data_IF_715019173858
#
_entry.id   IF_715019173858
#
_cell.length_a   1.000
_cell.length_b   1.000
_cell.length_c   1.000
_cell.angle_alpha   90.00
_cell.angle_beta   90.00
_cell.angle_gamma   90.00
#
_symmetry.space_group_name_H-M   'P 1'
#
loop_
_entity.id
_entity.type
_entity.pdbx_description
1 polymer ?
#
# COMPACT_ATOMS: atom_id res chain seq x y z
N UNK A 1 -2.68 27.33 2.84
CA UNK A 1 -1.20 27.91 1.68
C UNK A 1 -1.49 27.96 0.28
N UNK A 2 -1.75 26.63 0.14
CA UNK A 2 -2.58 26.83 -1.89
C UNK A 2 -3.68 27.61 -1.94
N UNK A 3 -4.62 27.84 -1.16
CA UNK A 3 -6.25 28.31 -1.65
C UNK A 3 -6.18 29.00 -0.46
N UNK A 4 -5.08 29.93 0.20
CA UNK A 4 -5.37 31.53 0.75
C UNK A 4 -4.23 32.54 -0.42
N UNK A 5 -3.82 31.83 -1.92
CA UNK A 5 -3.19 32.55 -2.54
C UNK A 5 -1.69 32.80 -2.13
N UNK A 6 -1.16 32.59 -1.28
CA UNK A 6 0.01 32.65 -1.07
C UNK A 6 1.26 32.57 -1.63
N UNK A 7 1.07 31.51 -2.36
CA UNK A 7 2.14 30.38 -3.15
C UNK A 7 1.14 30.90 -4.63
N UNK A 8 1.66 31.61 -5.39
CA UNK A 8 1.06 32.02 -6.86
C UNK A 8 2.22 31.48 -7.85
N UNK A 9 1.63 30.38 -8.43
CA UNK A 9 2.26 29.51 -9.96
C UNK A 9 2.21 30.08 -11.06
N UNK A 10 1.49 30.94 -10.79
CA UNK A 10 1.24 31.65 -12.40
C UNK A 10 1.94 32.55 -13.35
N UNK A 11 2.72 31.61 -14.14
CA UNK A 11 3.86 32.92 -14.45
C UNK A 11 4.88 33.41 -14.22
N UNK A 12 5.42 32.21 -13.22
CA UNK A 12 6.56 32.48 -13.14
C UNK A 12 7.47 31.37 -13.25
N UNK A 13 9.41 31.79 -12.91
CA UNK A 13 10.17 30.48 -13.90
C UNK A 13 9.88 29.46 -12.73
N UNK A 14 10.23 28.37 -13.30
CA UNK A 14 10.24 27.34 -11.86
C UNK A 14 11.03 27.38 -10.85
N UNK A 15 12.53 28.22 -11.32
CA UNK A 15 13.46 28.07 -10.27
C UNK A 15 13.28 29.31 -9.07
N UNK A 16 12.55 30.37 -9.71
CA UNK A 16 12.23 31.37 -8.80
C UNK A 16 10.65 30.38 -7.78
N UNK A 17 9.92 29.71 -7.85
CA UNK A 17 9.11 28.86 -7.23
C UNK A 17 9.87 27.91 -6.28
N UNK A 18 10.99 26.79 -7.19
CA UNK A 18 11.79 26.00 -6.41
C UNK A 18 11.98 27.14 -5.12
N UNK A 19 13.26 28.10 -5.20
CA UNK A 19 13.06 29.10 -4.26
C UNK A 19 12.55 29.46 -2.90
N UNK A 20 10.93 30.23 -3.67
CA UNK A 20 10.31 30.43 -2.61
C UNK A 20 9.86 29.30 -1.92
N UNK A 21 9.80 27.94 -2.28
CA UNK A 21 9.28 26.55 -1.74
C UNK A 21 10.51 26.68 -0.82
N UNK A 22 11.98 26.14 -1.24
CA UNK A 22 12.91 26.49 -0.32
C UNK A 22 12.81 27.49 0.94
N UNK A 23 12.97 29.00 0.81
CA UNK A 23 12.81 29.89 1.72
C UNK A 23 11.44 29.40 2.60
N UNK A 24 10.27 28.82 2.13
CA UNK A 24 9.30 28.05 2.78
C UNK A 24 9.46 26.98 3.85
N UNK A 25 10.47 26.67 3.34
CA UNK A 25 10.97 25.24 4.41
C UNK A 25 10.03 24.10 4.01
N UNK A 26 9.67 23.95 2.98
CA UNK A 26 9.19 22.32 2.10
C UNK A 26 10.36 21.84 2.15
N UNK A 27 9.97 20.24 2.64
CA UNK A 27 11.22 19.36 2.75
C UNK A 27 11.39 18.70 1.14
N UNK A 28 12.35 17.86 1.24
CA UNK A 28 13.08 17.54 -0.17
C UNK A 28 12.59 16.26 -0.44
N UNK A 29 11.79 15.87 -1.54
CA UNK A 29 11.65 14.42 -2.20
C UNK A 29 12.88 13.70 -1.19
N UNK A 30 14.02 13.50 -1.37
CA UNK A 30 15.38 12.39 -1.00
C UNK A 30 15.21 12.16 0.06
N UNK A 31 13.93 13.21 1.08
CA UNK A 31 13.48 12.63 2.76
C UNK A 31 12.49 12.33 2.90
N UNK A 32 11.43 12.05 1.33
CA UNK A 32 10.58 11.24 1.36
C UNK A 32 10.98 9.73 0.63
N UNK A 33 12.05 9.39 0.11
CA UNK A 33 12.40 8.58 -0.36
C UNK A 33 12.38 7.60 0.79
N UNK A 34 11.37 6.30 0.16
CA UNK A 34 10.94 5.44 0.86
C UNK A 34 11.97 4.27 0.89
N UNK A 35 13.00 4.60 0.81
CA UNK A 35 14.32 3.73 1.07
C UNK A 35 15.13 4.39 2.48
N UNK A 36 14.28 4.14 3.12
CA UNK A 36 15.13 4.48 5.15
C UNK A 36 15.96 3.31 5.14
N UNK A 37 17.04 3.32 4.80
CA UNK A 37 18.36 2.54 5.28
C UNK A 37 18.29 2.40 6.43
N UNK A 38 17.81 1.58 8.14
CA UNK A 38 17.75 2.00 9.17
C UNK A 38 19.07 1.79 9.93
N UNK A 39 20.02 1.74 8.59
CA UNK A 39 22.22 1.96 9.15
C UNK A 39 21.96 2.86 9.11
N UNK A 40 21.84 4.04 7.96
CA UNK A 40 22.13 5.03 7.86
C UNK A 40 21.85 5.70 9.58
N UNK A 41 23.18 5.61 9.92
CA UNK A 41 23.13 6.49 11.58
C UNK A 41 22.43 7.95 12.18
N UNK A 42 21.85 7.66 13.15
CA UNK A 42 21.37 8.68 13.76
C UNK A 42 22.06 9.41 14.84
N UNK A 43 23.13 10.32 14.20
CA UNK A 43 23.94 11.02 14.45
C UNK A 43 24.96 11.80 13.39
N UNK A 44 23.96 12.58 13.00
CA UNK A 44 24.48 13.70 12.14
C UNK A 44 23.42 14.79 12.67
N UNK A 45 24.25 15.46 13.83
CA UNK A 45 23.82 16.65 14.19
C UNK A 45 23.94 17.72 13.30
N UNK A 46 23.11 18.54 13.55
CA UNK A 46 22.92 20.10 13.07
C UNK A 46 24.16 20.52 11.85
N UNK A 47 24.15 21.05 10.98
CA UNK A 47 24.88 21.48 9.73
C UNK A 47 24.89 21.81 8.38
N UNK A 48 24.31 22.46 7.86
CA UNK A 48 23.94 22.72 6.00
C UNK A 48 24.86 22.03 5.21
N UNK A 49 24.42 20.84 5.31
CA UNK A 49 25.37 20.34 4.22
C UNK A 49 24.44 19.89 2.85
N UNK A 50 24.76 21.18 2.19
CA UNK A 50 24.46 21.44 0.56
C UNK A 50 24.61 19.38 0.06
N UNK A 51 23.82 18.90 0.17
CA UNK A 51 23.28 18.11 -0.75
C UNK A 51 23.05 18.16 -2.05
N UNK A 52 23.00 18.24 -2.94
CA UNK A 52 23.13 18.64 -4.71
C UNK A 52 21.63 18.88 -4.42
N UNK A 53 21.50 20.01 -4.69
CA UNK A 53 20.17 20.38 -4.66
C UNK A 53 19.46 20.75 -6.26
N UNK A 54 18.37 18.99 -6.62
CA UNK A 54 18.27 19.02 -7.67
C UNK A 54 16.96 19.77 -8.39
N UNK A 55 16.72 19.94 -9.08
CA UNK A 55 16.10 20.77 -9.59
C UNK A 55 14.25 19.97 -9.42
N UNK A 56 14.39 18.42 -9.16
CA UNK A 56 13.70 17.71 -9.05
C UNK A 56 12.76 17.49 -7.90
N UNK A 57 13.54 18.36 -6.71
CA UNK A 57 13.22 17.89 -5.16
C UNK A 57 12.17 18.24 -5.07
N UNK A 58 11.13 18.89 -5.94
CA UNK A 58 10.30 19.47 -5.77
C UNK A 58 8.58 19.24 -6.48
N UNK A 59 9.37 18.37 -7.69
CA UNK A 59 8.45 17.37 -8.06
C UNK A 59 7.01 17.00 -7.92
N UNK A 60 7.08 16.41 -6.90
CA UNK A 60 5.94 15.94 -5.90
C UNK A 60 4.74 16.99 -5.88
N UNK A 61 5.39 18.04 -5.51
CA UNK A 61 4.36 19.47 -5.21
C UNK A 61 3.82 20.22 -6.61
N UNK A 62 5.14 20.12 -7.29
CA UNK A 62 4.37 20.90 -8.96
C UNK A 62 3.81 20.09 -9.84
N UNK A 63 4.72 18.82 -10.14
CA UNK A 63 3.13 17.62 -10.72
C UNK A 63 1.87 17.50 -10.64
N UNK A 64 1.64 18.09 -9.43
CA UNK A 64 0.61 17.69 -8.73
C UNK A 64 -0.77 18.40 -10.08
N UNK A 65 -1.58 17.15 -10.39
CA UNK A 65 -2.99 18.19 -11.37
C UNK A 65 -3.39 19.07 -10.69
N UNK A 66 -4.32 20.39 -11.39
CA UNK A 66 -4.84 21.55 -10.90
C UNK A 66 -6.33 20.85 -10.25
N UNK A 67 -6.37 19.82 -10.87
CA UNK A 67 -7.96 19.14 -10.25
C UNK A 67 -7.95 19.02 -8.96
N UNK A 68 -6.82 18.53 -8.51
CA UNK A 68 -6.16 18.67 -6.30
C UNK A 68 -6.35 19.75 -5.96
N UNK A 69 -6.47 21.24 -6.82
CA UNK A 69 -6.36 22.43 -5.92
C UNK A 69 -8.44 22.32 -5.56
N UNK A 70 -8.79 22.05 -6.71
CA UNK A 70 -10.60 22.22 -5.86
C UNK A 70 -10.83 21.60 -4.35
N UNK A 71 -12.11 22.63 -3.65
CA UNK A 71 -12.47 22.48 -2.76
C UNK A 71 -12.52 20.89 -2.32
N UNK A 72 -13.20 20.32 -3.07
CA UNK A 72 -13.68 18.85 -3.02
C UNK A 72 -12.56 17.49 -3.17
N UNK A 73 -11.35 18.01 -3.70
CA UNK A 73 -10.25 16.99 -3.33
C UNK A 73 -9.41 17.56 -2.44
N UNK A 74 -9.33 19.06 -1.82
CA UNK A 74 -8.57 19.06 -0.85
C UNK A 74 -9.57 18.74 0.17
N UNK A 75 -10.32 18.46 0.39
CA UNK A 75 -10.89 17.70 1.67
C UNK A 75 -10.78 15.99 1.86
N UNK A 76 -10.52 15.85 0.56
CA UNK A 76 -10.12 14.41 0.01
C UNK A 76 -9.11 13.84 0.68
N UNK A 77 -8.12 15.22 0.18
CA UNK A 77 -6.87 14.68 0.50
C UNK A 77 -6.15 15.08 2.61
N UNK A 78 -6.88 15.95 2.76
CA UNK A 78 -6.73 15.94 4.11
C UNK A 78 -7.28 14.66 4.51
N UNK A 79 -8.62 14.13 4.44
CA UNK A 79 -9.04 13.03 4.71
C UNK A 79 -8.30 11.84 4.64
N UNK A 80 -7.54 11.41 3.44
CA UNK A 80 -6.62 10.52 3.11
C UNK A 80 -5.02 10.93 4.03
N UNK A 81 -4.89 11.98 4.56
CA UNK A 81 -3.68 12.37 5.58
C UNK A 81 -4.21 11.70 7.22
N UNK A 82 -5.13 11.93 7.30
CA UNK A 82 -6.04 11.59 8.51
C UNK A 82 -6.03 10.02 8.83
N UNK A 83 -6.61 9.44 7.76
CA UNK A 83 -6.30 7.91 7.42
C UNK A 83 -5.23 7.74 7.68
N UNK A 84 -3.93 8.09 7.19
CA UNK A 84 -2.91 7.16 7.16
C UNK A 84 -2.08 7.78 8.60
N UNK A 85 -2.68 8.92 9.03
CA UNK A 85 -1.90 9.02 10.46
C UNK A 85 -2.76 8.37 11.63
N UNK A 86 -3.70 7.87 10.91
CA UNK A 86 -4.23 6.75 11.92
C UNK A 86 -3.66 5.63 12.00
N UNK A 87 -3.75 5.27 10.55
CA UNK A 87 -2.39 3.68 10.06
C UNK A 87 -1.35 3.80 10.70
N UNK A 88 -0.58 4.89 10.66
CA UNK A 88 0.59 5.25 11.48
C UNK A 88 0.51 4.54 12.85
N UNK A 89 -0.02 5.67 13.35
CA UNK A 89 -0.72 5.77 15.17
C UNK A 89 -0.67 3.79 15.29
N UNK A 90 -1.39 3.42 14.31
CA UNK A 90 -1.83 2.13 14.80
C UNK A 90 -0.79 1.14 14.68
N UNK A 91 0.10 1.03 13.73
CA UNK A 91 1.15 0.66 13.03
C UNK A 91 2.46 0.79 14.71
N UNK A 92 2.46 2.11 14.99
CA UNK A 92 3.49 2.70 16.19
C UNK A 92 3.13 1.64 17.72
N UNK A 93 1.56 2.03 17.38
CA UNK A 93 1.21 0.87 18.98
C UNK A 93 0.95 -0.20 18.97
N UNK A 94 1.43 -0.83 17.86
CA UNK A 94 1.52 -2.60 17.62
C UNK A 94 2.84 -2.64 17.84
N UNK A 95 3.21 -3.89 18.69
CA UNK A 95 4.79 -4.11 18.48
C UNK A 95 4.77 -5.43 17.35
N UNK A 96 6.05 -5.18 17.27
CA UNK A 96 6.41 -6.48 16.37
C UNK A 96 6.24 -7.81 16.58
N UNK A 97 5.89 -8.21 18.16
CA UNK A 97 5.26 -9.51 18.16
C UNK A 97 4.08 -9.42 18.05
N UNK A 98 2.98 -8.47 17.69
CA UNK A 98 1.63 -8.54 17.48
C UNK A 98 1.36 -8.54 16.30
N UNK A 99 2.62 -8.24 15.10
CA UNK A 99 2.68 -8.55 13.98
C UNK A 99 2.92 -9.93 13.77
N UNK A 100 3.97 -10.68 13.90
CA UNK A 100 3.98 -11.88 14.19
C UNK A 100 2.97 -12.93 14.14
N UNK A 101 1.71 -12.39 15.07
CA UNK A 101 0.84 -13.37 15.90
C UNK A 101 -0.48 -13.06 14.73
N UNK A 102 -0.74 -11.39 14.41
CA UNK A 102 -1.50 -11.71 13.38
C UNK A 102 -1.19 -12.64 11.59
N UNK A 103 0.10 -12.23 11.20
CA UNK A 103 0.54 -13.09 10.33
C UNK A 103 0.63 -15.04 10.28
N UNK A 104 0.95 -15.16 11.67
CA UNK A 104 0.84 -16.88 11.94
C UNK A 104 -0.48 -17.13 11.99
N UNK A 105 -1.64 -16.32 12.26
CA UNK A 105 -2.87 -16.46 12.61
C UNK A 105 -3.49 -16.96 11.29
N UNK A 106 -3.14 -15.59 10.45
CA UNK A 106 -3.89 -15.78 8.81
C UNK A 106 -2.64 -16.73 8.34
N UNK A 107 -2.10 -17.37 8.58
CA UNK A 107 -1.38 -18.47 7.93
C UNK A 107 -2.03 -19.72 7.78
N UNK A 108 -2.07 -20.21 9.35
CA UNK A 108 -2.59 -21.06 9.29
C UNK A 108 -4.08 -21.31 9.37
N UNK A 109 -4.79 -19.96 9.10
CA UNK A 109 -6.17 -20.01 9.29
C UNK A 109 -6.46 -20.22 7.85
N UNK A 110 -5.71 -20.23 6.89
CA UNK A 110 -5.48 -20.22 5.37
C UNK A 110 -4.83 -21.56 4.96
N UNK A 111 -3.77 -21.90 5.79
CA UNK A 111 -3.65 -23.26 5.13
C UNK A 111 -4.71 -24.64 5.98
N UNK A 112 -5.63 -24.11 7.21
CA UNK A 112 -6.80 -24.94 7.77
C UNK A 112 -7.67 -25.20 6.55
N UNK A 113 -7.94 -23.93 5.74
CA UNK A 113 -8.64 -23.66 4.91
C UNK A 113 -8.74 -24.58 3.07
N UNK A 114 -7.22 -24.69 3.44
CA UNK A 114 -6.69 -25.37 2.19
C UNK A 114 -6.74 -27.10 2.32
N UNK A 115 -6.50 -27.69 3.55
CA UNK A 115 -6.56 -28.59 3.68
C UNK A 115 -7.59 -28.98 3.62
N UNK A 116 -9.03 -28.18 4.32
CA UNK A 116 -10.58 -28.53 4.18
C UNK A 116 -11.04 -28.66 2.76
N UNK A 117 -10.57 -27.51 1.52
CA UNK A 117 -10.74 -28.01 0.17
C UNK A 117 -10.25 -29.08 -0.38
N UNK A 118 -9.04 -29.81 0.09
CA UNK A 118 -8.44 -31.03 -0.19
C UNK A 118 -9.22 -31.93 0.41
N UNK A 119 -9.37 -32.22 1.35
CA UNK A 119 -10.54 -32.85 2.06
C UNK A 119 -12.00 -32.83 0.91
N UNK A 120 -12.50 -31.68 1.18
CA UNK A 120 -13.74 -31.88 0.13
C UNK A 120 -13.53 -32.51 -1.68
N UNK A 121 -12.71 -31.89 -1.92
CA UNK A 121 -11.70 -32.66 -2.99
C UNK A 121 -11.83 -34.15 -3.19
N UNK A 122 -11.07 -34.33 -2.48
CA UNK A 122 -10.64 -35.99 -2.01
C UNK A 122 -12.42 -36.74 -1.82
N UNK A 123 -13.26 -35.93 -1.01
CA UNK A 123 -14.81 -36.37 -0.96
C UNK A 123 -15.29 -36.56 -2.23
N UNK A 124 -15.54 -35.24 -3.10
CA UNK A 124 -16.45 -35.34 -4.50
C UNK A 124 -15.64 -36.50 -5.42
N UNK A 125 -13.95 -36.80 -5.40
CA UNK A 125 -13.57 -37.26 -6.26
C UNK A 125 -13.60 -38.79 -6.14
N UNK A 126 -14.01 -39.63 -4.71
CA UNK A 126 -15.05 -40.53 -4.25
C UNK A 126 -15.99 -40.67 -4.81
N UNK A 127 -16.59 -39.92 -4.31
CA UNK A 127 -18.11 -40.08 -4.47
C UNK A 127 -18.63 -40.02 -6.17
N UNK A 128 -17.66 -39.59 -7.06
CA UNK A 128 -18.11 -39.53 -8.43
C UNK A 128 -17.32 -40.97 -8.78
N UNK A 129 -16.45 -41.26 -7.94
CA UNK A 129 -16.01 -42.16 -8.53
C UNK A 129 -17.27 -43.65 -8.06
N UNK A 130 -17.83 -43.63 -7.22
CA UNK A 130 -18.58 -44.54 -6.76
C UNK A 130 -20.07 -44.54 -7.37
N UNK A 131 -20.23 -43.41 -8.21
CA UNK A 131 -21.47 -43.62 -8.59
C UNK A 131 -21.06 -43.94 -10.73
N UNK A 132 -19.96 -43.68 -11.06
CA UNK A 132 -19.83 -44.40 -11.82
C UNK A 132 -19.38 -45.96 -12.22
N UNK A 133 -19.20 -46.38 -10.92
CA UNK A 133 -18.96 -48.03 -10.74
C UNK A 133 -20.34 -48.67 -10.66
N UNK A 134 -21.71 -48.18 -10.18
CA UNK A 134 -22.75 -48.39 -9.94
C UNK A 134 -23.34 -48.35 -11.34
N UNK A 135 -23.57 -46.96 -12.03
CA UNK A 135 -24.16 -46.91 -13.04
C UNK A 135 -23.17 -48.18 -14.51
N UNK A 136 -21.97 -48.93 -14.43
CA UNK A 136 -20.93 -49.87 -15.00
C UNK A 136 -22.04 -50.94 -15.18
N UNK A 137 -22.28 -51.14 -13.66
CA UNK A 137 -22.95 -52.84 -12.94
C UNK A 137 -24.17 -52.73 -13.57
N UNK A 138 -24.91 -51.66 -13.57
CA UNK A 138 -27.03 -51.24 -13.82
C UNK A 138 -26.56 -51.50 -15.61
N UNK A 139 -25.72 -51.30 -16.05
CA UNK A 139 -25.56 -51.57 -18.15
C UNK A 139 -25.27 -53.22 -18.32
N UNK A 140 -24.60 -53.72 -17.63
CA UNK A 140 -24.35 -55.05 -17.90
C UNK A 140 -25.12 -55.99 -16.99
N UNK A 141 -25.75 -55.58 -16.55
CA UNK A 141 -26.81 -56.52 -16.32
C UNK A 141 -28.44 -56.16 -17.40
N UNK A 142 -28.51 -55.48 -18.14
CA UNK A 142 -29.21 -54.99 -18.85
C UNK A 142 -29.53 -55.56 -20.55
N UNK A 143 -27.78 -56.50 -20.52
CA UNK A 143 -27.32 -56.57 -21.54
C UNK A 143 -27.68 -58.54 -21.74
N UNK A 144 -27.72 -58.93 -20.31
CA UNK A 144 -28.26 -60.25 -20.09
C UNK A 144 -29.35 -61.12 -20.23
N UNK A 145 -30.19 -60.52 -20.82
CA UNK A 145 -31.92 -60.82 -21.10
C UNK A 145 -32.39 -60.72 -22.99
#
# INVERSE_FOLDING_TARGET
MFIPGELRLNNRKAAVIIQDLRIKGFDLESKLDTNFDPLADHDAAEGPKAKVESEHDYDYLLDMPLRRLSHKKVEELKKQCDGKNAELKVVIDMMAIDFWNEDLGGFTAAWEQRLERGLEEAQQMTIEKGSKSSMDKKKSRKSKY
#
